data_IF_843805303963
#
_entry.id   IF_843805303963
#
_cell.length_a   1.000
_cell.length_b   1.000
_cell.length_c   1.000
_cell.angle_alpha   90.00
_cell.angle_beta   90.00
_cell.angle_gamma   90.00
#
_symmetry.space_group_name_H-M   'P 1'
#
loop_
_entity.id
_entity.type
_entity.pdbx_description
1 polymer ?
#
# COMPACT_ATOMS: atom_id res chain seq x y z
N UNK A 1 53.93 0.60 -53.32
CA UNK A 1 52.74 1.52 -53.53
C UNK A 1 52.35 1.79 -51.81
N UNK A 2 52.09 3.18 -52.77
CA UNK A 2 52.26 4.65 -51.60
C UNK A 2 50.96 3.62 -50.34
N UNK A 3 50.41 3.78 -49.08
CA UNK A 3 50.05 3.24 -48.02
C UNK A 3 49.19 4.81 -48.25
N UNK A 4 47.54 4.15 -47.60
CA UNK A 4 46.70 5.14 -47.28
C UNK A 4 46.39 5.12 -46.46
N UNK A 5 45.66 6.46 -45.24
CA UNK A 5 44.93 6.47 -43.90
C UNK A 5 43.56 5.11 -44.27
N UNK A 6 43.50 4.38 -43.11
CA UNK A 6 42.15 4.21 -43.06
C UNK A 6 40.61 4.40 -43.54
N UNK A 7 40.85 5.97 -42.52
CA UNK A 7 39.25 6.48 -42.56
C UNK A 7 39.31 7.94 -43.66
N UNK A 8 40.21 8.45 -44.01
CA UNK A 8 40.13 9.51 -45.04
C UNK A 8 40.43 9.36 -46.60
N UNK A 9 41.59 8.37 -46.11
CA UNK A 9 42.10 7.51 -47.65
C UNK A 9 43.64 8.58 -47.60
N UNK A 10 43.98 9.41 -47.05
CA UNK A 10 45.03 10.36 -47.11
C UNK A 10 46.64 9.54 -47.52
N UNK A 11 46.96 10.07 -48.86
CA UNK A 11 48.03 9.80 -48.93
C UNK A 11 49.22 9.16 -48.17
N UNK A 12 49.69 8.58 -47.70
CA UNK A 12 51.24 8.44 -46.85
C UNK A 12 52.31 7.78 -47.51
N UNK A 13 53.70 8.71 -47.44
CA UNK A 13 54.99 8.43 -47.79
C UNK A 13 55.06 6.93 -47.58
N UNK A 14 55.94 6.25 -48.51
CA UNK A 14 56.38 4.68 -48.11
C UNK A 14 58.30 5.33 -47.65
N UNK A 15 58.45 4.19 -46.73
CA UNK A 15 59.78 4.64 -46.07
C UNK A 15 60.92 4.92 -46.71
N UNK A 16 61.11 5.18 -48.18
CA UNK A 16 61.87 5.80 -48.98
C UNK A 16 61.81 6.38 -49.96
N UNK A 17 60.43 7.16 -50.21
CA UNK A 17 60.07 8.07 -50.91
C UNK A 17 59.96 9.13 -50.81
N UNK A 18 60.32 10.41 -51.71
CA UNK A 18 59.98 11.43 -51.48
C UNK A 18 58.38 11.77 -51.60
N UNK A 19 57.69 12.88 -50.16
CA UNK A 19 56.65 13.01 -50.66
C UNK A 19 56.23 14.47 -51.39
N UNK A 20 55.94 14.25 -52.51
CA UNK A 20 54.93 15.31 -53.54
C UNK A 20 54.16 16.23 -53.24
N UNK A 21 54.49 17.69 -53.22
CA UNK A 21 53.40 18.77 -52.80
C UNK A 21 52.20 18.65 -53.07
N UNK A 22 52.24 17.59 -54.73
CA UNK A 22 50.94 17.33 -55.20
C UNK A 22 50.29 16.66 -54.61
N UNK A 23 50.89 15.68 -53.84
CA UNK A 23 50.49 14.83 -52.84
C UNK A 23 49.27 15.40 -51.77
N UNK A 24 50.27 16.42 -51.41
CA UNK A 24 49.68 17.28 -50.04
C UNK A 24 48.55 17.86 -50.59
N UNK A 25 48.13 18.65 -51.57
CA UNK A 25 47.25 19.48 -52.10
C UNK A 25 46.18 18.24 -52.79
N UNK A 26 46.46 17.24 -53.23
CA UNK A 26 44.86 16.00 -53.11
C UNK A 26 44.58 15.71 -51.91
N UNK A 27 45.31 15.55 -50.87
CA UNK A 27 44.80 15.12 -49.54
C UNK A 27 44.22 16.37 -48.74
N UNK A 28 44.44 17.88 -49.15
CA UNK A 28 43.95 19.00 -48.92
C UNK A 28 42.18 18.71 -48.80
N UNK A 29 42.20 18.81 -50.56
CA UNK A 29 41.56 18.69 -51.16
C UNK A 29 40.15 17.34 -50.74
N UNK A 30 40.61 16.56 -50.69
CA UNK A 30 39.86 15.07 -50.07
C UNK A 30 39.51 15.84 -48.43
N UNK A 31 40.21 16.46 -47.66
CA UNK A 31 39.92 16.66 -46.51
C UNK A 31 38.77 18.02 -46.23
N UNK A 32 38.68 19.04 -47.31
CA UNK A 32 37.67 19.81 -47.56
C UNK A 32 36.76 19.05 -48.06
N UNK A 33 37.20 18.56 -49.32
CA UNK A 33 35.67 17.70 -49.59
C UNK A 33 34.53 16.89 -48.12
N UNK A 34 35.65 16.11 -47.45
CA UNK A 34 35.09 15.32 -46.37
C UNK A 34 34.29 16.31 -45.15
N UNK A 35 34.54 17.48 -45.14
CA UNK A 35 34.21 18.64 -44.00
C UNK A 35 33.48 19.41 -44.67
N UNK A 36 33.22 19.61 -45.79
CA UNK A 36 32.37 20.57 -46.72
C UNK A 36 30.85 19.41 -46.98
N UNK A 37 30.88 18.35 -47.23
CA UNK A 37 29.82 17.66 -47.02
C UNK A 37 28.96 17.29 -45.69
N UNK A 38 28.72 18.24 -45.24
CA UNK A 38 28.03 18.11 -43.83
C UNK A 38 26.65 18.49 -43.99
N UNK A 39 26.05 17.21 -43.78
CA UNK A 39 24.59 17.06 -43.79
C UNK A 39 24.09 17.26 -42.41
N UNK A 40 22.93 18.38 -42.51
CA UNK A 40 22.60 19.04 -41.65
C UNK A 40 20.90 18.84 -40.84
N UNK A 41 20.31 17.97 -41.93
CA UNK A 41 19.30 17.25 -42.02
C UNK A 41 18.69 17.00 -40.72
N UNK A 42 19.88 16.22 -39.54
CA UNK A 42 19.37 16.16 -38.38
C UNK A 42 18.67 14.89 -38.30
N UNK A 43 18.29 14.05 -39.30
CA UNK A 43 17.80 12.92 -39.45
C UNK A 43 19.04 11.39 -40.37
N UNK A 44 19.08 10.63 -39.83
CA UNK A 44 20.08 9.83 -40.66
C UNK A 44 19.20 8.39 -40.43
N UNK A 45 18.92 7.70 -41.57
CA UNK A 45 18.15 6.41 -41.35
C UNK A 45 18.81 5.50 -40.87
N UNK A 46 20.39 4.99 -40.22
CA UNK A 46 20.87 4.38 -39.58
C UNK A 46 20.93 4.36 -38.18
N UNK A 47 20.01 5.63 -37.50
CA UNK A 47 20.35 5.69 -35.59
C UNK A 47 19.12 6.10 -35.59
N UNK A 48 18.10 4.48 -35.41
CA UNK A 48 16.58 4.81 -34.91
C UNK A 48 16.52 4.56 -33.57
N UNK A 49 17.84 4.43 -32.84
CA UNK A 49 17.52 4.19 -31.44
C UNK A 49 18.96 4.81 -30.45
N UNK A 50 18.51 5.12 -29.37
CA UNK A 50 20.05 5.14 -28.48
C UNK A 50 21.13 4.28 -28.55
N UNK A 51 21.06 3.20 -28.06
CA UNK A 51 22.02 2.08 -28.52
C UNK A 51 22.33 2.68 -30.32
N UNK A 52 22.12 2.41 -31.07
CA UNK A 52 22.34 2.77 -32.69
C UNK A 52 23.32 3.72 -32.80
N UNK A 53 22.81 4.91 -32.01
CA UNK A 53 23.39 6.37 -31.83
C UNK A 53 24.78 5.83 -31.19
N UNK A 54 25.04 5.12 -30.29
CA UNK A 54 26.29 4.86 -29.35
C UNK A 54 27.48 4.07 -29.62
N UNK A 55 26.95 2.84 -30.76
CA UNK A 55 27.53 2.43 -31.75
C UNK A 55 28.28 3.09 -32.52
N UNK A 56 27.42 3.91 -33.91
CA UNK A 56 27.87 4.81 -34.93
C UNK A 56 28.66 5.89 -34.36
N UNK A 57 28.40 6.07 -33.25
CA UNK A 57 29.62 7.37 -32.67
C UNK A 57 31.07 7.10 -31.99
N UNK A 58 30.73 5.17 -31.63
CA UNK A 58 31.93 5.14 -30.60
C UNK A 58 32.67 4.08 -31.94
N UNK A 59 32.55 3.51 -33.18
CA UNK A 59 32.78 3.07 -34.28
C UNK A 59 33.71 3.94 -35.19
N UNK A 60 34.24 5.27 -34.92
CA UNK A 60 35.17 6.22 -35.40
C UNK A 60 35.01 6.30 -37.24
N UNK A 61 34.09 6.69 -37.36
CA UNK A 61 33.55 7.60 -38.85
C UNK A 61 34.67 8.21 -39.08
N UNK A 62 34.27 9.11 -39.95
CA UNK A 62 35.16 10.77 -40.41
C UNK A 62 33.94 11.71 -39.85
N UNK A 63 35.29 12.64 -39.59
CA UNK A 63 34.82 13.79 -38.31
C UNK A 63 33.04 14.37 -38.54
N UNK A 64 32.90 14.70 -40.12
CA UNK A 64 31.60 15.16 -40.36
C UNK A 64 30.42 14.27 -39.75
N UNK A 65 30.74 12.88 -40.36
CA UNK A 65 29.83 11.27 -40.01
C UNK A 65 29.56 11.53 -38.27
N UNK A 66 30.40 11.90 -37.89
CA UNK A 66 30.28 11.78 -36.31
C UNK A 66 29.44 13.09 -35.72
N UNK A 67 29.48 14.16 -36.29
CA UNK A 67 28.90 15.17 -35.33
C UNK A 67 27.45 15.43 -36.31
N UNK A 68 27.32 14.78 -37.17
CA UNK A 68 26.14 14.40 -37.99
C UNK A 68 25.55 12.90 -37.12
N UNK A 69 26.30 12.17 -37.01
CA UNK A 69 25.26 11.45 -36.03
C UNK A 69 25.26 12.12 -34.18
N UNK A 70 26.03 12.53 -33.93
CA UNK A 70 25.66 12.93 -32.55
C UNK A 70 24.60 13.86 -32.84
N UNK A 71 24.24 14.85 -33.85
CA UNK A 71 22.93 15.58 -33.64
C UNK A 71 21.40 14.50 -34.08
N UNK A 72 21.59 13.59 -34.68
CA UNK A 72 20.44 12.72 -35.07
C UNK A 72 20.58 11.55 -33.83
N UNK A 73 21.53 12.00 -32.87
CA UNK A 73 21.73 10.91 -31.29
C UNK A 73 20.94 11.91 -30.22
N UNK A 74 21.16 13.26 -30.39
CA UNK A 74 20.54 13.69 -29.39
C UNK A 74 18.82 14.16 -29.39
N UNK A 75 18.30 13.50 -30.33
CA UNK A 75 16.63 13.51 -30.68
C UNK A 75 16.05 12.59 -29.36
N UNK A 76 17.02 11.54 -28.93
CA UNK A 76 17.04 9.82 -27.81
C UNK A 76 17.45 10.96 -26.39
N UNK A 77 17.93 11.96 -26.15
CA UNK A 77 18.31 12.04 -25.04
C UNK A 77 17.33 13.17 -24.64
N UNK A 78 16.32 12.79 -23.49
CA UNK A 78 15.38 13.89 -22.50
C UNK A 78 16.49 15.31 -22.28
N UNK A 79 15.81 16.19 -23.30
CA UNK A 79 16.41 17.59 -22.26
C UNK A 79 15.30 17.42 -21.05
N UNK A 80 16.25 18.52 -20.13
CA UNK A 80 15.35 18.67 -18.96
C UNK A 80 13.74 19.36 -18.78
N UNK A 81 13.80 20.27 -20.34
CA UNK A 81 12.47 20.81 -20.58
C UNK A 81 11.39 19.19 -20.87
N UNK A 82 11.88 18.48 -21.56
CA UNK A 82 11.00 17.87 -21.95
C UNK A 82 10.26 16.73 -21.06
N UNK A 83 11.05 16.53 -19.57
CA UNK A 83 10.45 15.69 -18.41
C UNK A 83 9.25 16.70 -17.47
N UNK A 84 8.61 15.97 -17.14
CA UNK A 84 7.19 16.60 -16.64
C UNK A 84 7.51 16.67 -15.44
N UNK A 85 7.12 17.94 -14.81
CA UNK A 85 7.77 18.15 -13.38
C UNK A 85 6.86 18.76 -12.42
N UNK A 86 5.59 19.06 -12.94
CA UNK A 86 4.92 19.92 -12.76
C UNK A 86 2.88 19.23 -12.22
N UNK A 87 2.87 17.98 -12.60
CA UNK A 87 1.83 17.56 -13.27
C UNK A 87 0.57 17.91 -13.51
N UNK A 88 0.82 19.27 -14.61
CA UNK A 88 -0.20 20.16 -15.25
C UNK A 88 -0.28 19.84 -16.53
N UNK A 89 0.70 18.76 -17.12
CA UNK A 89 0.29 17.64 -18.16
C UNK A 89 -0.28 16.87 -18.75
N UNK A 90 -1.61 16.03 -19.28
CA UNK A 90 -2.13 14.79 -19.99
C UNK A 90 -1.54 14.14 -21.09
N UNK A 91 -0.32 15.01 -21.19
CA UNK A 91 0.71 14.14 -22.45
C UNK A 91 1.01 12.99 -22.18
N UNK A 92 0.37 11.72 -22.50
CA UNK A 92 1.14 10.52 -22.19
C UNK A 92 2.51 10.11 -23.14
N UNK A 93 3.00 10.81 -24.00
CA UNK A 93 3.87 11.00 -24.64
C UNK A 93 5.34 11.50 -23.89
N UNK A 94 5.14 11.94 -22.94
CA UNK A 94 5.88 13.10 -22.26
C UNK A 94 6.69 11.81 -20.63
N UNK A 95 7.57 12.26 -20.70
CA UNK A 95 8.03 11.36 -19.28
C UNK A 95 7.67 12.10 -18.25
N UNK A 96 7.53 11.27 -17.36
CA UNK A 96 7.45 11.69 -15.61
C UNK A 96 8.82 11.78 -15.03
N UNK A 97 9.11 13.12 -14.48
CA UNK A 97 10.19 12.81 -13.35
C UNK A 97 10.26 12.07 -12.28
N UNK A 98 11.08 11.59 -11.89
CA UNK A 98 11.30 10.89 -10.85
C UNK A 98 11.27 10.79 -9.75
N UNK A 99 11.28 12.46 -8.94
CA UNK A 99 10.73 12.75 -8.15
C UNK A 99 9.13 12.78 -7.56
N UNK A 100 8.38 12.97 -8.92
CA UNK A 100 7.26 12.79 -8.77
C UNK A 100 6.35 11.53 -9.09
N UNK A 101 7.10 10.54 -9.79
CA UNK A 101 6.96 9.19 -9.53
C UNK A 101 7.02 8.77 -8.15
N UNK A 102 8.03 9.04 -7.37
CA UNK A 102 8.01 8.81 -5.98
C UNK A 102 6.75 9.02 -5.20
N UNK A 103 6.44 10.13 -5.02
CA UNK A 103 5.57 10.80 -4.64
C UNK A 103 3.70 10.26 -4.87
N UNK A 104 4.04 10.02 -6.40
CA UNK A 104 2.65 9.44 -6.68
C UNK A 104 2.83 8.17 -6.01
N UNK A 105 3.81 7.37 -5.85
CA UNK A 105 3.92 6.32 -5.56
C UNK A 105 3.47 5.88 -3.86
N UNK A 106 3.96 6.87 -3.45
CA UNK A 106 4.05 7.26 -1.82
C UNK A 106 2.45 7.64 -1.51
N UNK A 107 1.69 8.18 -1.92
CA UNK A 107 -0.03 8.48 -2.31
C UNK A 107 -0.63 7.21 -2.26
N UNK A 108 -0.10 6.53 -3.20
CA UNK A 108 -0.77 5.62 -3.51
C UNK A 108 -0.76 4.05 -2.70
N UNK A 109 0.32 4.11 -1.90
CA UNK A 109 0.31 3.11 -0.62
C UNK A 109 -0.23 3.73 0.14
N UNK A 110 -0.24 4.79 0.67
CA UNK A 110 -1.37 5.45 1.66
C UNK A 110 -2.01 5.27 1.72
N UNK A 111 -3.02 5.54 0.47
CA UNK A 111 -4.18 5.18 0.17
C UNK A 111 -4.95 3.83 0.34
N UNK A 112 -3.90 3.07 -0.30
CA UNK A 112 -4.20 1.68 0.04
C UNK A 112 -4.42 0.90 1.56
N UNK A 113 -3.19 1.49 1.68
CA UNK A 113 -3.34 1.29 3.67
C UNK A 113 -4.37 2.19 4.81
N UNK A 114 -4.56 3.16 4.24
CA UNK A 114 -5.66 3.96 4.94
C UNK A 114 -7.18 2.98 4.52
N UNK A 115 -7.02 2.76 3.44
CA UNK A 115 -8.64 2.48 2.81
C UNK A 115 -8.88 0.71 3.81
N UNK A 116 -7.53 0.10 4.13
CA UNK A 116 -7.19 -1.43 4.55
C UNK A 116 -8.09 -1.14 6.19
N UNK A 117 -7.17 -0.38 7.15
CA UNK A 117 -7.65 0.55 8.05
C UNK A 117 -8.95 0.44 8.16
N UNK A 118 -9.88 1.23 7.56
CA UNK A 118 -10.94 1.90 7.79
C UNK A 118 -11.93 0.13 7.39
N UNK A 119 -11.84 -0.51 6.67
CA UNK A 119 -12.56 -1.85 6.19
C UNK A 119 -12.19 -2.41 7.15
N UNK A 120 -10.96 -2.68 8.10
CA UNK A 120 -11.05 -3.10 9.34
C UNK A 120 -11.83 -2.73 10.81
N UNK A 121 -12.29 -1.40 10.41
CA UNK A 121 -13.03 -0.99 11.82
C UNK A 121 -14.87 -1.20 11.58
N UNK A 122 -15.17 -1.96 10.10
CA UNK A 122 -16.51 -2.08 9.85
C UNK A 122 -16.73 -3.42 9.66
N UNK A 123 -15.30 -4.37 10.01
CA UNK A 123 -15.59 -5.71 10.18
C UNK A 123 -16.68 -5.98 11.63
N UNK A 124 -17.43 -7.27 11.84
CA UNK A 124 -18.15 -7.71 12.64
C UNK A 124 -17.12 -9.01 13.07
N UNK A 125 -16.28 -9.10 14.45
CA UNK A 125 -15.61 -9.41 15.21
C UNK A 125 -16.74 -10.45 15.98
N UNK A 126 -17.08 -11.68 16.16
CA UNK A 126 -17.72 -12.06 17.49
C UNK A 126 -17.10 -13.29 17.91
N UNK A 127 -16.70 -12.74 19.35
CA UNK A 127 -15.93 -13.77 19.94
C UNK A 127 -17.41 -14.43 21.32
N UNK A 128 -17.32 -15.86 20.54
CA UNK A 128 -17.79 -16.56 21.90
C UNK A 128 -17.29 -17.00 23.22
N UNK A 129 -17.76 -16.16 24.18
CA UNK A 129 -17.31 -16.85 25.80
C UNK A 129 -17.84 -17.44 26.42
N UNK A 130 -19.03 -18.23 25.88
CA UNK A 130 -19.94 -19.24 26.91
C UNK A 130 -18.73 -19.93 28.05
N UNK A 131 -17.78 -20.24 27.45
CA UNK A 131 -17.26 -20.82 28.33
C UNK A 131 -16.52 -20.61 29.29
N UNK A 132 -16.46 -19.13 29.65
CA UNK A 132 -15.88 -18.22 30.50
C UNK A 132 -16.85 -17.91 31.66
N UNK A 133 -18.26 -18.32 31.57
CA UNK A 133 -19.43 -18.26 32.66
C UNK A 133 -19.18 -19.61 33.53
N UNK A 134 -19.00 -18.62 34.88
CA UNK A 134 -18.80 -19.76 35.89
C UNK A 134 -19.88 -20.71 36.17
N UNK A 135 -19.67 -21.98 36.48
CA UNK A 135 -20.35 -23.12 36.47
C UNK A 135 -21.48 -22.96 37.72
N UNK A 136 -21.29 -22.35 38.91
CA UNK A 136 -21.47 -22.38 40.16
C UNK A 136 -23.41 -21.44 39.80
N UNK A 137 -23.02 -20.18 38.39
CA UNK A 137 -24.25 -19.38 38.57
C UNK A 137 -25.05 -19.60 36.92
N UNK A 138 -24.75 -20.61 36.54
CA UNK A 138 -25.63 -21.34 35.77
C UNK A 138 -26.40 -22.82 35.78
N UNK A 139 -27.72 -22.99 35.23
CA UNK A 139 -27.82 -24.07 34.83
C UNK A 139 -27.00 -25.06 33.38
N UNK A 140 -26.59 -26.26 33.84
CA UNK A 140 -25.77 -26.51 33.21
C UNK A 140 -26.41 -27.46 31.69
N UNK A 141 -27.32 -27.87 31.97
CA UNK A 141 -28.37 -28.30 30.99
C UNK A 141 -29.50 -27.54 31.00
N UNK A 142 -29.28 -25.89 30.69
CA UNK A 142 -30.05 -24.81 30.04
C UNK A 142 -28.85 -24.56 28.85
N UNK A 143 -29.62 -23.33 27.85
CA UNK A 143 -29.40 -22.95 26.73
C UNK A 143 -29.22 -21.43 27.41
N UNK A 144 -27.51 -21.38 27.00
CA UNK A 144 -26.71 -20.07 27.44
C UNK A 144 -25.78 -19.87 26.44
N UNK A 145 -25.61 -18.74 26.64
CA UNK A 145 -24.44 -17.93 25.53
C UNK A 145 -23.95 -16.42 26.51
N UNK A 146 -22.65 -16.43 25.95
CA UNK A 146 -22.11 -15.59 26.52
C UNK A 146 -21.01 -14.44 25.33
N UNK A 147 -21.85 -13.64 24.58
CA UNK A 147 -21.20 -13.16 23.20
C UNK A 147 -20.88 -11.92 22.84
N UNK A 148 -19.56 -11.21 22.77
CA UNK A 148 -18.91 -10.15 22.40
C UNK A 148 -18.72 -10.03 21.52
N UNK A 149 -19.64 -9.02 20.42
CA UNK A 149 -19.63 -8.59 18.72
C UNK A 149 -18.28 -7.08 18.84
N UNK A 150 -17.47 -6.97 18.05
CA UNK A 150 -16.78 -6.29 17.82
C UNK A 150 -17.22 -5.34 16.66
N UNK A 151 -17.54 -4.11 16.69
CA UNK A 151 -17.66 -3.57 15.23
C UNK A 151 -16.67 -2.04 15.34
N UNK A 152 -15.07 -2.07 14.59
CA UNK A 152 -14.57 -1.19 14.78
C UNK A 152 -14.14 -0.74 16.47
N UNK A 153 -14.48 0.51 17.24
CA UNK A 153 -14.68 0.56 18.72
C UNK A 153 -15.80 0.48 19.25
N UNK A 154 -16.62 -0.38 18.78
CA UNK A 154 -18.22 -0.53 19.45
C UNK A 154 -18.01 -1.97 19.96
N UNK A 155 -18.48 -2.29 21.00
CA UNK A 155 -18.55 -3.59 21.59
C UNK A 155 -19.90 -4.00 21.80
N UNK A 156 -20.44 -4.91 21.57
CA UNK A 156 -21.75 -5.39 21.94
C UNK A 156 -21.49 -6.95 22.66
N UNK A 157 -22.15 -6.81 23.83
CA UNK A 157 -21.68 -7.93 24.76
C UNK A 157 -23.23 -8.16 24.59
N UNK A 158 -23.49 -9.68 24.35
CA UNK A 158 -24.73 -10.25 24.64
C UNK A 158 -25.05 -11.35 25.33
N UNK A 159 -25.61 -11.59 26.51
CA UNK A 159 -25.60 -12.69 27.40
C UNK A 159 -27.32 -13.38 27.51
N UNK A 160 -27.01 -14.03 27.73
CA UNK A 160 -28.69 -15.24 28.20
C UNK A 160 -28.04 -16.58 28.56
N UNK A 161 -28.78 -16.50 29.79
CA UNK A 161 -28.56 -18.25 30.82
C UNK A 161 -29.86 -18.17 32.08
N UNK A 162 -30.01 -19.47 32.29
CA UNK A 162 -30.65 -19.65 33.62
C UNK A 162 -30.24 -19.89 34.37
N UNK A 163 -30.05 -18.84 35.79
CA UNK A 163 -29.43 -19.03 36.84
C UNK A 163 -29.89 -19.75 38.00
N UNK A 164 -28.71 -20.45 38.56
CA UNK A 164 -29.18 -21.38 39.71
C UNK A 164 -28.85 -20.56 40.76
N UNK A 165 -28.14 -19.96 41.10
CA UNK A 165 -28.22 -19.64 43.20
C UNK A 165 -27.26 -18.26 42.81
N UNK A 166 -28.27 -17.06 42.36
CA UNK A 166 -27.36 -15.74 42.72
C UNK A 166 -27.61 -15.22 44.41
N UNK A 167 -26.58 -14.48 44.74
CA UNK A 167 -26.50 -13.89 45.74
C UNK A 167 -26.69 -12.40 45.78
N UNK A 168 -26.73 -11.68 45.27
CA UNK A 168 -26.95 -10.36 44.71
C UNK A 168 -26.04 -9.23 44.07
N UNK A 169 -24.94 -9.82 44.52
CA UNK A 169 -24.03 -9.21 43.45
C UNK A 169 -22.89 -10.23 43.45
N UNK A 170 -23.09 -11.16 41.93
CA UNK A 170 -21.99 -11.83 41.51
C UNK A 170 -21.27 -11.73 40.60
N UNK A 171 -19.81 -12.19 40.66
CA UNK A 171 -18.90 -12.33 39.24
C UNK A 171 -19.31 -13.52 38.29
N UNK A 172 -19.93 -13.72 37.34
CA UNK A 172 -20.30 -14.87 36.67
C UNK A 172 -19.45 -14.83 35.67
N UNK A 173 -18.31 -14.08 35.15
CA UNK A 173 -17.33 -14.81 34.12
C UNK A 173 -16.05 -13.55 34.35
N UNK A 174 -14.89 -14.51 34.49
CA UNK A 174 -13.89 -14.10 34.38
C UNK A 174 -13.07 -13.86 32.94
N UNK A 175 -11.48 -13.27 32.94
CA UNK A 175 -10.56 -13.81 32.29
C UNK A 175 -11.11 -13.12 30.59
N UNK A 176 -11.73 -12.16 30.89
CA UNK A 176 -12.50 -11.74 29.80
C UNK A 176 -11.18 -11.12 28.89
N UNK A 177 -10.79 -11.22 27.70
CA UNK A 177 -9.67 -10.89 27.01
C UNK A 177 -10.06 -9.49 26.88
N UNK A 178 -8.65 -8.76 27.15
CA UNK A 178 -8.21 -7.48 26.97
C UNK A 178 -8.71 -6.42 25.67
N UNK A 179 -8.72 -7.01 25.07
CA UNK A 179 -9.72 -6.10 23.41
C UNK A 179 -10.33 -6.26 23.35
N UNK A 180 -11.13 -6.75 24.32
CA UNK A 180 -12.96 -7.08 24.47
C UNK A 180 -13.45 -5.98 25.61
N UNK A 181 -11.98 -5.72 26.58
CA UNK A 181 -12.69 -4.40 27.89
C UNK A 181 -13.46 -3.45 27.34
N UNK A 182 -13.99 -2.81 27.99
CA UNK A 182 -14.37 -1.24 28.01
C UNK A 182 -13.08 -0.35 28.07
N UNK A 183 -13.09 0.83 28.06
CA UNK A 183 -12.09 1.92 27.86
C UNK A 183 -12.30 2.71 29.23
N UNK A 184 -13.28 2.13 30.09
CA UNK A 184 -13.80 2.39 31.52
C UNK A 184 -14.73 1.29 31.49
N UNK A 185 -14.76 1.06 32.66
CA UNK A 185 -15.91 0.26 33.30
C UNK A 185 -17.09 0.31 32.96
N UNK A 186 -17.90 -0.51 32.57
CA UNK A 186 -19.50 0.15 32.06
C UNK A 186 -20.62 -0.82 32.80
N UNK A 187 -21.34 -0.40 33.13
CA UNK A 187 -22.34 -0.49 33.78
C UNK A 187 -24.07 -0.83 32.94
N UNK A 188 -24.76 -1.54 33.07
CA UNK A 188 -26.00 -1.20 32.23
C UNK A 188 -26.92 -2.20 32.87
N UNK A 189 -28.51 -1.68 33.05
CA UNK A 189 -29.27 -2.44 33.32
C UNK A 189 -30.02 -3.65 32.24
N UNK A 190 -29.72 -4.94 32.41
CA UNK A 190 -30.69 -5.75 31.74
C UNK A 190 -31.73 -6.69 32.59
N UNK A 191 -32.34 -7.61 31.75
CA UNK A 191 -33.92 -8.07 31.72
C UNK A 191 -33.36 -9.20 33.07
N UNK A 192 -33.77 -9.64 34.37
CA UNK A 192 -34.18 -11.11 34.88
C UNK A 192 -35.56 -10.84 34.89
N UNK A 193 -35.83 -12.28 34.86
CA UNK A 193 -37.19 -12.87 34.42
C UNK A 193 -36.95 -14.08 35.82
N UNK A 194 -38.54 -14.23 35.99
CA UNK A 194 -38.90 -15.47 37.22
C UNK A 194 -39.14 -16.56 36.01
N UNK A 195 -39.50 -18.04 36.82
CA UNK A 195 -39.95 -18.91 35.75
C UNK A 195 -41.66 -19.63 35.77
N UNK A 196 -41.86 -17.89 35.46
CA UNK A 196 -43.68 -18.04 35.19
C UNK A 196 -43.37 -18.38 33.44
N UNK A 197 -44.71 -18.29 32.70
CA UNK A 197 -44.98 -18.52 31.10
C UNK A 197 -44.70 -17.39 30.87
N UNK A 198 -44.39 -17.39 29.63
CA UNK A 198 -44.33 -15.17 28.89
C UNK A 198 -44.99 -14.89 29.29
N UNK A 199 -46.23 -15.10 29.61
CA UNK A 199 -47.62 -14.02 29.99
C UNK A 199 -47.70 -13.69 31.18
N UNK A 200 -47.49 -14.13 32.33
CA UNK A 200 -47.37 -14.42 33.74
C UNK A 200 -46.05 -14.13 34.43
N UNK A 201 -44.98 -14.12 33.73
CA UNK A 201 -43.69 -14.08 34.20
C UNK A 201 -43.69 -12.49 34.88
N UNK A 202 -42.98 -12.25 35.80
CA UNK A 202 -42.17 -10.91 36.68
C UNK A 202 -41.02 -10.75 36.03
N UNK A 203 -40.50 -9.33 35.71
CA UNK A 203 -39.63 -9.05 35.32
C UNK A 203 -38.79 -8.13 35.95
N UNK A 204 -37.86 -7.85 36.53
CA UNK A 204 -36.58 -7.14 37.35
C UNK A 204 -35.52 -6.64 36.74
N UNK A 205 -34.86 -5.40 36.77
CA UNK A 205 -33.68 -4.56 36.04
C UNK A 205 -32.51 -5.60 37.09
N UNK A 206 -31.64 -6.24 36.55
CA UNK A 206 -30.43 -6.86 36.84
C UNK A 206 -29.06 -6.00 36.02
N UNK A 207 -28.37 -5.16 37.05
CA UNK A 207 -26.83 -4.59 36.77
C UNK A 207 -25.89 -5.24 36.14
N UNK A 208 -25.82 -5.18 35.13
CA UNK A 208 -24.33 -5.80 34.54
C UNK A 208 -23.62 -5.21 34.44
N UNK A 209 -22.32 -5.42 35.12
CA UNK A 209 -21.31 -4.81 34.94
C UNK A 209 -19.96 -5.48 34.33
N UNK A 210 -19.25 -4.74 33.43
CA UNK A 210 -17.85 -4.78 32.46
C UNK A 210 -16.92 -3.98 32.88
N UNK A 211 -15.84 -4.79 33.70
CA UNK A 211 -14.37 -4.16 34.14
C UNK A 211 -13.83 -4.82 34.85
N UNK A 212 -12.49 -4.96 35.05
CA UNK A 212 -11.35 -5.39 35.71
C UNK A 212 -11.03 -6.79 34.97
N UNK A 213 -11.67 -7.26 33.86
CA UNK A 213 -11.22 -8.47 33.10
C UNK A 213 -12.51 -9.89 33.71
N UNK A 214 -13.55 -9.20 34.43
CA UNK A 214 -14.84 -9.91 35.13
C UNK A 214 -16.19 -9.56 34.20
N UNK A 215 -16.91 -10.18 34.39
CA UNK A 215 -18.40 -9.63 34.26
C UNK A 215 -19.37 -9.65 35.63
N UNK A 216 -19.83 -8.88 36.16
CA UNK A 216 -20.41 -8.95 37.40
C UNK A 216 -22.15 -8.58 37.21
N UNK A 217 -22.72 -9.07 38.14
CA UNK A 217 -24.54 -9.09 37.84
C UNK A 217 -24.93 -8.64 39.18
N UNK A 218 -25.35 -7.80 39.57
CA UNK A 218 -25.95 -7.44 40.55
C UNK A 218 -27.82 -7.28 40.49
N UNK A 219 -28.56 -8.10 41.28
CA UNK A 219 -29.90 -8.37 41.24
C UNK A 219 -30.26 -8.13 42.69
N UNK A 220 -29.69 -6.77 43.43
CA UNK A 220 -29.78 -6.79 44.90
C UNK A 220 -30.74 -7.51 45.82
N UNK A 221 -32.12 -6.90 46.16
CA UNK A 221 -32.89 -7.72 47.07
C UNK A 221 -33.71 -8.97 46.14
N UNK A 222 -33.57 -8.90 44.89
CA UNK A 222 -34.48 -9.68 44.25
C UNK A 222 -33.19 -10.57 43.96
N UNK A 223 -32.48 -10.78 44.13
CA UNK A 223 -31.49 -12.63 43.90
C UNK A 223 -32.12 -13.82 43.63
N UNK A 224 -32.90 -14.15 44.29
CA UNK A 224 -33.95 -15.44 44.65
C UNK A 224 -34.80 -15.32 44.04
N UNK A 225 -35.49 -14.57 43.57
CA UNK A 225 -36.48 -14.51 42.25
C UNK A 225 -36.16 -14.40 40.90
N UNK A 226 -35.09 -13.94 40.63
CA UNK A 226 -34.88 -13.98 39.32
C UNK A 226 -33.87 -15.33 38.66
N UNK A 227 -34.54 -15.84 38.07
CA UNK A 227 -34.30 -17.35 37.23
C UNK A 227 -33.47 -17.26 35.73
N UNK A 228 -33.56 -16.34 34.83
CA UNK A 228 -33.04 -15.92 33.83
C UNK A 228 -33.16 -14.67 33.76
N UNK A 229 -31.56 -14.35 32.83
CA UNK A 229 -31.11 -13.21 32.97
C UNK A 229 -30.90 -13.19 31.62
N UNK A 230 -30.82 -12.04 30.42
CA UNK A 230 -30.99 -11.66 29.37
C UNK A 230 -30.60 -10.06 28.88
N UNK A 231 -29.36 -10.15 28.45
CA UNK A 231 -29.94 -8.49 27.54
C UNK A 231 -28.74 -8.52 26.86
N UNK A 232 -28.50 -6.94 26.04
CA UNK A 232 -27.40 -7.07 25.43
C UNK A 232 -26.71 -5.35 25.64
N UNK A 233 -25.70 -4.81 25.43
CA UNK A 233 -25.16 -3.83 26.31
C UNK A 233 -24.05 -3.20 24.61
N UNK A 234 -24.38 -1.96 24.64
CA UNK A 234 -23.19 -1.42 24.15
C UNK A 234 -21.96 -0.65 24.43
N UNK A 235 -20.80 -0.94 24.51
CA UNK A 235 -19.68 -0.22 24.84
C UNK A 235 -18.62 0.20 24.14
N UNK A 236 -17.48 1.29 24.55
CA UNK A 236 -16.36 1.34 23.48
C UNK A 236 -15.17 0.61 24.19
#
# INVERSE_FOLDING_TARGET
>A
MAETTEKYGLRTPSQNDFFDVKDVSENMEKLENALTEFDDSGTVEDIKSFPDFLTKLVTGNKLAVTIRNLKAGLQFVLHAGQIVNNCVTDNAGLPLSAAQGKVLKDLYTQLYSDLNTTNNNLSVEISDLTHLLNQKYHVATAERYLRICRVGRIKILNISFKANALTGHDIIATDIPETLLPSIDCYAAIQGRNTGGWASATYAPVILGLGGRSIVISTGDKASKVTYISGTITYI
#
